data_IF_695365427813
#
_entry.id   IF_695365427813
#
_cell.length_a   1.000
_cell.length_b   1.000
_cell.length_c   1.000
_cell.angle_alpha   90.00
_cell.angle_beta   90.00
_cell.angle_gamma   90.00
#
_symmetry.space_group_name_H-M   'P 1'
#
loop_
_entity.id
_entity.type
_entity.pdbx_description
1 polymer ?
#
# COMPACT_ATOMS: atom_id res chain seq x y z
N UNK A 1 14.05 -13.90 8.98
CA UNK A 1 12.97 -12.51 9.20
C UNK A 1 12.02 -12.40 7.68
N UNK A 2 11.02 -12.36 8.19
CA UNK A 2 9.90 -11.70 7.23
C UNK A 2 10.17 -10.33 6.66
N UNK A 3 9.83 -11.06 4.93
CA UNK A 3 10.29 -9.78 4.37
C UNK A 3 9.02 -8.84 4.36
N UNK A 4 7.08 -8.79 4.72
CA UNK A 4 6.64 -7.89 5.28
C UNK A 4 6.31 -8.01 6.90
N UNK A 5 5.39 -7.14 7.11
CA UNK A 5 5.00 -7.28 8.53
C UNK A 5 4.23 -6.13 9.46
N UNK A 6 3.16 -5.99 9.51
CA UNK A 6 2.44 -5.42 9.97
C UNK A 6 3.03 -4.38 10.98
N UNK A 7 3.43 -4.26 11.93
CA UNK A 7 3.88 -3.73 12.70
C UNK A 7 5.12 -3.05 13.03
N UNK A 8 6.19 -3.57 11.62
CA UNK A 8 7.63 -3.10 11.72
C UNK A 8 7.53 -2.78 10.24
N UNK A 9 6.43 -2.69 9.18
CA UNK A 9 6.44 -2.46 8.05
C UNK A 9 6.04 -0.54 7.92
N UNK A 10 7.19 0.55 7.63
CA UNK A 10 6.79 1.99 7.77
C UNK A 10 5.74 2.39 7.02
N UNK A 11 5.35 1.48 5.84
CA UNK A 11 4.17 2.01 4.97
C UNK A 11 3.20 1.17 5.13
N UNK A 12 1.91 1.48 5.28
CA UNK A 12 0.31 0.44 5.11
C UNK A 12 -0.04 0.94 4.00
N UNK A 13 -0.43 0.12 2.38
CA UNK A 13 -1.54 0.31 1.72
C UNK A 13 -2.57 0.07 1.29
N UNK A 14 -3.82 1.09 2.29
CA UNK A 14 -4.61 0.22 2.14
C UNK A 14 -6.02 0.19 1.06
N UNK A 15 -6.29 -0.41 0.23
CA UNK A 15 -7.16 -1.05 -1.38
C UNK A 15 -8.34 -1.04 -0.92
N UNK A 16 -9.25 0.02 -1.15
CA UNK A 16 -10.60 0.30 -1.25
C UNK A 16 -10.91 -0.29 -2.33
N UNK A 17 -11.71 -1.61 -2.64
CA UNK A 17 -12.22 -1.87 -3.48
C UNK A 17 -13.90 -1.53 -3.91
N UNK A 18 -14.54 -2.06 -5.07
CA UNK A 18 -16.05 -1.56 -5.23
C UNK A 18 -16.65 -2.62 -4.66
N UNK A 19 -18.44 -2.21 -4.60
CA UNK A 19 -18.86 -2.72 -3.50
C UNK A 19 -18.76 -4.06 -4.07
N UNK A 20 -19.27 -4.63 -2.76
CA UNK A 20 -19.00 -6.51 -2.61
C UNK A 20 -17.36 -7.08 -2.95
N UNK A 21 -16.67 -6.33 -3.42
CA UNK A 21 -15.93 -6.69 -3.59
C UNK A 21 -14.62 -7.04 -1.88
N UNK A 22 -13.64 -7.65 -1.41
CA UNK A 22 -13.11 -7.63 -0.91
C UNK A 22 -11.31 -6.55 -0.57
N UNK A 23 -12.07 -5.63 0.40
CA UNK A 23 -10.87 -4.79 0.76
C UNK A 23 -9.75 -5.61 0.58
N UNK A 24 -9.00 -5.06 0.27
CA UNK A 24 -6.82 -5.16 0.55
C UNK A 24 -6.08 -4.18 1.40
N UNK A 25 -5.09 -5.32 1.85
CA UNK A 25 -4.39 -4.51 2.84
C UNK A 25 -2.62 -4.70 2.57
N UNK A 26 -1.90 -4.47 1.96
CA UNK A 26 -0.63 -4.33 1.85
C UNK A 26 0.71 -3.35 2.34
N UNK A 27 1.57 -4.37 3.01
CA UNK A 27 2.89 -3.50 3.89
C UNK A 27 4.13 -3.35 2.53
N UNK A 28 4.92 -2.56 3.31
CA UNK A 28 6.18 -1.80 2.56
C UNK A 28 7.20 -3.40 2.85
N UNK A 29 8.27 -4.36 1.95
CA UNK A 29 8.71 -4.52 2.88
C UNK A 29 10.04 -3.80 3.77
N UNK A 30 10.54 -4.78 5.04
CA UNK A 30 10.99 -4.26 6.26
C UNK A 30 12.33 -3.39 5.78
N UNK A 31 12.95 -4.18 4.84
CA UNK A 31 14.20 -3.61 4.62
C UNK A 31 13.91 -2.59 3.73
N UNK A 32 13.06 -2.05 2.86
CA UNK A 32 13.08 -1.00 2.55
C UNK A 32 12.48 0.54 3.69
N UNK A 33 12.19 -0.14 5.37
CA UNK A 33 11.94 0.81 5.97
C UNK A 33 13.02 2.65 6.09
N UNK A 34 14.49 1.72 5.84
CA UNK A 34 15.53 2.80 5.85
C UNK A 34 15.32 3.65 4.59
N UNK A 35 14.11 3.91 3.39
CA UNK A 35 14.24 4.62 2.21
C UNK A 35 13.42 5.70 2.12
N UNK A 36 13.51 6.65 1.27
CA UNK A 36 12.19 7.32 1.61
C UNK A 36 10.63 7.21 1.43
N UNK A 37 9.67 7.95 1.93
CA UNK A 37 8.82 7.21 1.75
C UNK A 37 8.18 7.73 0.74
N UNK A 38 8.63 8.60 -0.30
CA UNK A 38 7.86 8.55 -1.81
C UNK A 38 8.55 7.51 -2.72
N UNK A 39 9.57 6.95 -2.39
CA UNK A 39 9.91 5.72 -3.06
C UNK A 39 9.81 4.42 -2.82
N UNK A 40 9.45 4.33 -1.42
CA UNK A 40 8.43 3.15 -1.16
C UNK A 40 7.34 3.22 -2.08
N UNK A 41 6.49 4.41 -1.75
CA UNK A 41 5.00 4.66 -1.98
C UNK A 41 5.07 4.55 -3.39
N UNK A 42 5.87 4.84 -4.63
CA UNK A 42 5.78 5.13 -5.87
C UNK A 42 5.95 3.27 -6.24
N UNK A 43 7.18 2.59 -5.93
CA UNK A 43 7.19 1.21 -5.89
C UNK A 43 5.98 0.10 -5.53
N UNK A 44 5.19 0.72 -4.70
CA UNK A 44 4.14 -0.25 -4.24
C UNK A 44 3.23 -0.09 -5.12
N UNK A 45 3.15 1.69 -5.59
CA UNK A 45 1.90 1.74 -6.65
C UNK A 45 2.00 1.31 -7.68
N UNK A 46 3.77 1.13 -8.19
CA UNK A 46 3.88 0.57 -9.89
C UNK A 46 3.84 -1.07 -9.75
N UNK A 47 3.51 -1.36 -8.58
CA UNK A 47 3.38 -3.14 -8.27
C UNK A 47 2.06 -3.04 -8.05
N UNK A 48 1.24 -2.25 -7.41
CA UNK A 48 0.03 -2.30 -7.75
C UNK A 48 -0.69 -2.02 -8.98
N UNK A 49 -0.45 -1.39 -9.52
CA UNK A 49 -1.06 -1.40 -10.90
C UNK A 49 -0.97 -2.33 -11.76
N UNK A 50 0.21 -3.02 -11.55
CA UNK A 50 0.08 -4.55 -12.47
C UNK A 50 -0.66 -5.22 -11.97
N UNK A 51 -1.34 -5.44 -10.77
CA UNK A 51 -1.99 -6.60 -9.87
C UNK A 51 -3.49 -6.36 -9.95
N UNK A 52 -4.03 -7.79 -10.57
CA UNK A 52 -5.59 -7.73 -10.55
C UNK A 52 -6.71 -6.78 -9.57
N UNK A 53 -6.27 -6.59 -8.91
CA UNK A 53 -6.91 -5.67 -7.84
C UNK A 53 -6.98 -4.04 -8.44
N UNK A 54 -6.09 -3.87 -9.03
CA UNK A 54 -6.13 -2.05 -9.85
C UNK A 54 -7.42 -2.31 -10.46
N UNK A 55 -8.25 -3.01 -11.23
CA UNK A 55 -8.86 -3.27 -11.93
C UNK A 55 -10.37 -2.65 -11.47
N UNK A 56 -10.37 -3.42 -9.29
CA UNK A 56 -11.78 -3.20 -9.14
C UNK A 56 -11.91 -2.22 -7.90
N UNK A 57 -10.27 -1.80 -7.71
CA UNK A 57 -9.95 -0.85 -6.53
C UNK A 57 -10.63 0.65 -7.12
N UNK A 58 -11.10 1.14 -6.31
CA UNK A 58 -11.83 2.70 -5.80
C UNK A 58 -10.92 3.73 -5.73
N UNK A 59 -10.48 3.16 -4.44
CA UNK A 59 -9.34 4.33 -3.53
C UNK A 59 -8.61 3.60 -3.08
N UNK A 60 -7.22 4.17 -2.87
CA UNK A 60 -5.77 3.83 -2.72
C UNK A 60 -5.57 4.37 -1.57
N UNK A 61 -5.38 4.16 -0.18
CA UNK A 61 -4.22 5.20 1.00
C UNK A 61 -3.64 4.48 1.20
N UNK A 62 -2.09 5.54 1.69
CA UNK A 62 -1.23 5.14 2.12
C UNK A 62 -0.57 5.69 3.08
N UNK A 63 -0.45 4.71 4.59
CA UNK A 63 0.05 5.47 5.63
C UNK A 63 0.97 5.24 6.11
N UNK A 64 1.54 5.70 6.53
CA UNK A 64 3.52 6.00 7.79
C UNK A 64 2.30 6.39 9.38
N UNK A 65 3.01 4.96 9.88
CA UNK A 65 2.68 4.97 11.68
C UNK A 65 1.47 5.35 11.76
N UNK A 66 -0.04 5.31 11.26
CA UNK A 66 -1.22 5.63 11.52
C UNK A 66 -1.36 7.08 10.46
N UNK A 67 -0.75 7.59 10.29
CA UNK A 67 -0.66 8.86 9.51
C UNK A 67 -1.30 8.45 7.98
N UNK A 68 -2.23 9.32 7.26
CA UNK A 68 -2.80 9.47 6.12
C UNK A 68 -1.74 10.35 5.14
N UNK A 69 -0.66 9.75 4.34
CA UNK A 69 0.37 10.19 3.85
C UNK A 69 -0.12 10.41 2.12
N UNK A 70 -0.55 9.71 1.96
CA UNK A 70 -1.17 10.08 0.54
C UNK A 70 -2.57 9.29 0.15
N UNK A 71 -3.47 9.24 -0.60
CA UNK A 71 -4.34 8.90 -1.20
C UNK A 71 -4.67 8.91 -2.67
N UNK A 72 -4.99 7.94 -3.18
CA UNK A 72 -5.53 8.22 -5.21
C UNK A 72 -7.03 7.28 -5.40
N UNK A 73 -7.53 8.15 -5.90
CA UNK A 73 -8.82 7.54 -6.42
C UNK A 73 -8.58 7.10 -7.99
N UNK A 74 -9.47 5.95 -8.48
CA UNK A 74 -8.89 5.39 -9.46
C UNK A 74 -10.37 5.38 -10.18
#
# INVERSE_FOLDING_TARGET
MPVFAPEQSKIKMVILTKTKEKNAVWWSPINQNKRNTQSIVTSMLRRFEKHTLAKITNVIQFYENGNLIASKKL
#
